data_IF_055343653489
#
_entry.id   IF_055343653489
#
_cell.length_a   1.000
_cell.length_b   1.000
_cell.length_c   1.000
_cell.angle_alpha   90.00
_cell.angle_beta   90.00
_cell.angle_gamma   90.00
#
_symmetry.space_group_name_H-M   'P 1'
#
loop_
_entity.id
_entity.type
_entity.pdbx_description
1 polymer ?
#
# COMPACT_ATOMS: atom_id res chain seq x y z
N UNK A 1 32.60 30.07 -56.77
CA UNK A 1 31.97 30.06 -55.96
C UNK A 1 30.97 28.65 -55.41
N UNK A 2 31.59 28.69 -53.76
CA UNK A 2 30.79 27.53 -53.22
C UNK A 2 31.18 27.38 -51.83
N UNK A 3 29.67 28.46 -51.20
CA UNK A 3 29.96 28.77 -49.87
C UNK A 3 29.71 27.69 -48.84
N UNK A 4 29.80 26.88 -47.82
CA UNK A 4 29.94 25.28 -47.10
C UNK A 4 28.41 25.74 -46.15
N UNK A 5 27.53 25.07 -46.51
CA UNK A 5 26.20 25.10 -45.80
C UNK A 5 26.27 24.78 -44.41
N UNK A 6 25.97 25.61 -43.63
CA UNK A 6 26.04 25.10 -42.21
C UNK A 6 24.31 25.00 -41.83
N UNK A 7 24.11 23.46 -41.44
CA UNK A 7 22.91 23.20 -41.07
C UNK A 7 23.15 23.29 -39.55
N UNK A 8 22.13 24.79 -39.29
CA UNK A 8 22.20 25.00 -37.85
C UNK A 8 21.01 24.00 -37.65
N UNK A 9 21.26 23.04 -36.52
CA UNK A 9 20.16 22.16 -35.76
C UNK A 9 19.41 23.31 -34.57
N UNK A 10 18.70 23.80 -34.99
CA UNK A 10 17.88 24.02 -33.68
C UNK A 10 17.33 23.34 -33.20
N UNK A 11 17.42 23.29 -32.16
CA UNK A 11 16.53 22.66 -30.56
C UNK A 11 15.78 23.52 -30.51
N UNK A 12 14.35 23.23 -30.71
CA UNK A 12 13.32 23.63 -30.40
C UNK A 12 12.92 22.78 -29.15
N UNK A 13 13.34 23.34 -27.80
CA UNK A 13 12.73 22.58 -26.47
C UNK A 13 11.11 23.64 -26.36
N UNK A 14 10.14 22.75 -26.85
CA UNK A 14 8.96 23.03 -26.45
C UNK A 14 8.31 22.40 -25.64
N UNK A 15 9.27 22.73 -24.19
CA UNK A 15 8.65 23.12 -22.87
C UNK A 15 7.51 23.82 -23.20
N UNK A 16 6.21 23.49 -23.19
CA UNK A 16 5.10 23.76 -23.15
C UNK A 16 5.05 23.82 -21.61
N UNK A 17 5.47 25.04 -20.77
CA UNK A 17 4.88 25.56 -19.40
C UNK A 17 3.44 25.46 -19.74
N UNK A 18 3.18 24.29 -18.84
CA UNK A 18 1.66 23.90 -17.94
C UNK A 18 1.38 25.48 -17.62
N UNK A 19 1.32 26.82 -17.73
CA UNK A 19 0.40 27.36 -16.87
C UNK A 19 -1.15 27.17 -16.77
N UNK A 20 -1.52 26.50 -15.84
CA UNK A 20 -2.43 26.69 -15.19
C UNK A 20 -2.52 27.05 -13.60
N UNK A 21 -2.01 27.87 -12.99
CA UNK A 21 -2.41 28.02 -11.68
C UNK A 21 -3.61 28.98 -11.23
N UNK A 22 -4.22 27.39 -11.52
CA UNK A 22 -5.77 27.31 -10.43
C UNK A 22 -5.25 26.16 -9.89
N UNK A 23 -5.31 26.55 -8.34
CA UNK A 23 -4.69 25.47 -7.54
C UNK A 23 -5.10 23.79 -7.80
N UNK A 24 -4.52 23.59 -8.38
CA UNK A 24 -4.75 21.84 -8.99
C UNK A 24 -4.90 21.29 -8.02
N UNK A 25 -5.94 20.97 -7.01
CA UNK A 25 -6.09 19.77 -5.84
C UNK A 25 -5.91 18.54 -6.66
N UNK A 26 -4.80 18.28 -6.32
CA UNK A 26 -3.59 16.40 -7.04
C UNK A 26 -4.86 15.91 -7.28
N UNK A 27 -4.42 15.17 -8.43
CA UNK A 27 -5.00 14.13 -8.42
C UNK A 27 -5.89 13.06 -7.75
N UNK A 28 -4.58 13.01 -6.20
CA UNK A 28 -4.86 12.38 -5.23
C UNK A 28 -6.26 12.70 -4.41
N UNK A 29 -6.58 14.35 -4.17
CA UNK A 29 -7.46 14.85 -3.80
C UNK A 29 -8.95 14.65 -4.19
N UNK A 30 -8.72 15.20 -5.28
CA UNK A 30 -9.88 14.18 -6.71
C UNK A 30 -10.60 13.15 -6.73
N UNK A 31 -9.62 12.05 -6.35
CA UNK A 31 -9.62 11.00 -6.12
C UNK A 31 -10.38 10.46 -4.52
N UNK A 32 -9.70 11.64 -3.71
CA UNK A 32 -10.39 11.31 -2.06
C UNK A 32 -12.05 11.72 -2.13
N UNK A 33 -12.33 12.91 -2.69
CA UNK A 33 -13.37 13.59 -3.05
C UNK A 33 -14.48 12.90 -3.56
N UNK A 34 -13.82 12.07 -4.72
CA UNK A 34 -14.80 11.21 -5.59
C UNK A 34 -15.12 10.12 -4.49
N UNK A 35 -14.19 10.01 -3.96
CA UNK A 35 -14.34 8.42 -2.88
C UNK A 35 -15.43 8.82 -1.68
N UNK A 36 -15.04 9.72 -1.06
CA UNK A 36 -16.16 10.52 -0.29
C UNK A 36 -17.41 10.89 -0.61
N UNK A 37 -18.09 11.26 -1.70
CA UNK A 37 -18.92 11.10 -2.20
C UNK A 37 -19.58 10.09 -2.73
N UNK A 38 -18.77 8.83 -3.07
CA UNK A 38 -19.20 7.56 -3.74
C UNK A 38 -19.83 6.88 -2.07
N UNK A 39 -18.40 7.60 -0.86
CA UNK A 39 -19.12 6.56 0.09
C UNK A 39 -19.76 7.59 1.64
N UNK A 40 -20.44 8.37 0.82
CA UNK A 40 -21.12 9.60 1.81
C UNK A 40 -22.14 8.86 2.64
N UNK A 41 -21.33 7.94 3.77
CA UNK A 41 -22.19 7.40 4.91
C UNK A 41 -23.65 8.08 5.54
N UNK A 42 -24.33 7.37 5.84
CA UNK A 42 -26.00 7.16 5.78
C UNK A 42 -26.16 7.70 7.59
N UNK A 43 -26.52 8.53 7.71
CA UNK A 43 -26.23 9.64 9.13
C UNK A 43 -27.43 9.03 10.18
N UNK A 44 -28.45 8.07 9.56
CA UNK A 44 -29.29 7.41 10.21
C UNK A 44 -28.87 6.03 10.63
N UNK A 45 -27.64 5.34 10.01
CA UNK A 45 -27.15 4.02 9.98
C UNK A 45 -26.75 3.81 11.41
N UNK A 46 -27.04 2.71 11.92
CA UNK A 46 -26.37 2.33 13.32
C UNK A 46 -24.33 1.73 13.52
N UNK A 47 -24.35 1.77 12.36
CA UNK A 47 -22.98 1.47 12.50
C UNK A 47 -21.83 2.45 11.89
N UNK A 48 -22.83 3.25 11.58
CA UNK A 48 -22.43 5.09 10.97
C UNK A 48 -21.39 5.76 12.04
N UNK A 49 -21.65 5.85 13.52
CA UNK A 49 -20.76 5.66 14.55
C UNK A 49 -19.57 5.12 15.01
N UNK A 50 -19.31 4.26 14.20
CA UNK A 50 -18.23 2.89 14.62
C UNK A 50 -17.08 3.28 12.91
N UNK A 51 -17.38 4.11 12.11
CA UNK A 51 -16.65 4.28 10.84
C UNK A 51 -16.17 5.85 10.66
N UNK A 52 -16.79 6.51 11.04
CA UNK A 52 -16.58 8.19 11.24
C UNK A 52 -16.49 8.25 12.78
N UNK A 53 -15.30 8.81 12.95
CA UNK A 53 -14.27 9.38 14.09
C UNK A 53 -15.01 10.82 14.08
N UNK A 54 -15.80 11.20 15.26
CA UNK A 54 -15.78 12.43 15.32
C UNK A 54 -14.91 13.67 15.50
N UNK A 55 -13.83 13.02 16.43
CA UNK A 55 -12.37 13.84 16.31
C UNK A 55 -11.56 13.91 15.23
N UNK A 56 -11.92 12.93 14.34
CA UNK A 56 -11.33 13.19 12.78
C UNK A 56 -12.04 14.81 12.26
N UNK A 57 -13.38 14.56 12.34
CA UNK A 57 -14.10 15.74 12.02
C UNK A 57 -13.95 17.76 12.76
N UNK A 58 -13.23 16.79 13.81
CA UNK A 58 -13.10 18.21 14.34
C UNK A 58 -11.52 18.28 14.26
N UNK A 59 -10.64 17.29 13.91
CA UNK A 59 -9.36 17.81 13.45
C UNK A 59 -9.23 18.79 12.26
N UNK A 60 -10.36 17.77 11.09
CA UNK A 60 -10.48 18.95 9.66
C UNK A 60 -10.79 20.13 9.51
N UNK A 61 -11.80 20.74 10.91
CA UNK A 61 -12.43 21.99 10.70
C UNK A 61 -11.26 22.84 11.69
N UNK A 62 -10.36 22.07 12.37
CA UNK A 62 -9.00 23.13 12.56
C UNK A 62 -7.94 22.85 12.26
N UNK A 63 -8.21 22.22 11.10
CA UNK A 63 -6.58 21.78 10.04
C UNK A 63 -6.43 23.35 9.77
N UNK A 64 -7.29 24.76 9.13
CA UNK A 64 -6.75 25.35 8.76
C UNK A 64 -6.14 26.53 10.07
N UNK A 65 -6.68 26.78 10.75
CA UNK A 65 -6.10 27.31 12.32
C UNK A 65 -4.76 27.19 12.44
N UNK A 66 -4.44 25.21 12.63
CA UNK A 66 -3.41 24.97 13.42
C UNK A 66 -2.10 25.35 11.53
N UNK A 67 -2.63 25.29 10.55
CA UNK A 67 -1.77 26.00 9.62
C UNK A 67 -1.50 26.95 10.23
N UNK A 68 -2.34 27.76 9.93
CA UNK A 68 -1.94 29.52 10.14
C UNK A 68 -1.44 29.15 11.42
N UNK A 69 -1.40 28.66 12.56
CA UNK A 69 -0.49 28.55 13.75
C UNK A 69 0.62 27.71 13.56
N UNK A 70 1.10 26.78 12.78
CA UNK A 70 2.29 26.61 12.54
C UNK A 70 2.94 27.42 11.53
N UNK A 71 2.02 28.38 10.48
CA UNK A 71 2.76 29.53 9.74
C UNK A 71 3.05 30.36 10.34
N UNK A 72 2.57 31.05 11.42
CA UNK A 72 2.75 32.36 11.91
C UNK A 72 3.09 31.56 13.58
N UNK A 73 4.36 30.27 13.80
CA UNK A 73 4.41 30.30 15.19
C UNK A 73 4.84 31.28 15.97
N UNK A 74 6.16 31.95 15.14
CA UNK A 74 7.16 32.90 15.99
C UNK A 74 6.89 34.05 15.86
N UNK A 75 5.42 34.41 15.21
CA UNK A 75 4.92 36.23 15.60
C UNK A 75 3.67 35.96 16.33
N UNK A 76 3.28 34.60 16.50
CA UNK A 76 2.59 34.24 17.81
C UNK A 76 2.89 34.23 19.22
N UNK A 77 4.01 33.82 19.28
CA UNK A 77 4.87 33.57 20.18
C UNK A 77 5.27 35.03 20.66
N UNK A 78 5.76 35.53 19.58
CA UNK A 78 6.04 37.14 19.74
C UNK A 78 5.56 38.02 20.31
N UNK A 79 4.32 37.48 20.15
CA UNK A 79 2.79 38.79 20.07
C UNK A 79 2.53 38.97 21.92
N UNK A 80 3.10 37.16 22.28
CA UNK A 80 2.63 36.75 23.55
C UNK A 80 3.85 37.14 24.79
N UNK A 81 5.00 38.07 24.12
CA UNK A 81 6.13 37.63 24.74
C UNK A 81 5.61 39.58 25.98
N UNK A 82 5.69 39.37 26.88
CA UNK A 82 5.30 40.72 27.60
C UNK A 82 7.10 41.57 27.42
N UNK A 83 6.14 42.87 27.61
CA UNK A 83 8.11 43.98 27.86
C UNK A 83 8.69 43.91 28.78
N UNK A 84 8.26 43.03 29.74
CA UNK A 84 9.26 43.08 30.85
C UNK A 84 10.16 42.00 30.42
N UNK A 85 10.06 40.93 29.26
CA UNK A 85 11.34 39.86 29.28
C UNK A 85 12.35 40.31 28.53
N UNK A 86 13.50 40.17 28.83
CA UNK A 86 15.25 40.31 28.53
C UNK A 86 15.26 40.47 26.88
N UNK A 87 15.85 40.59 26.23
CA UNK A 87 15.95 41.17 24.93
C UNK A 87 16.58 39.52 24.41
N UNK A 88 17.27 38.92 24.77
CA UNK A 88 17.75 37.59 25.03
C UNK A 88 16.87 36.28 24.59
N UNK A 89 15.79 36.43 25.69
CA UNK A 89 15.18 35.49 25.94
C UNK A 89 14.02 35.71 24.77
N UNK A 90 13.94 37.23 24.08
CA UNK A 90 13.13 37.13 22.98
C UNK A 90 13.53 36.88 21.88
N UNK A 91 14.97 37.18 21.60
CA UNK A 91 15.62 36.80 20.66
C UNK A 91 15.28 34.94 20.76
N UNK A 92 16.21 34.52 21.77
CA UNK A 92 15.81 32.90 21.20
C UNK A 92 14.11 32.23 20.93
N UNK A 93 13.20 32.97 21.71
CA UNK A 93 12.06 32.80 21.00
C UNK A 93 11.42 32.89 19.76
N UNK A 94 12.28 34.18 19.09
CA UNK A 94 12.31 34.45 18.15
C UNK A 94 13.45 33.56 17.22
N UNK A 95 14.21 32.80 17.94
CA UNK A 95 15.04 32.25 16.60
C UNK A 95 14.39 30.91 16.51
N UNK A 96 14.76 30.56 15.10
CA UNK A 96 14.39 29.59 14.12
C UNK A 96 14.43 27.90 15.18
N UNK A 97 13.41 26.77 15.25
CA UNK A 97 13.71 26.39 16.16
C UNK A 97 14.91 24.97 15.56
N UNK A 98 15.29 24.17 15.94
CA UNK A 98 16.45 23.14 15.52
C UNK A 98 16.05 22.36 14.77
N UNK A 99 16.34 22.34 13.20
CA UNK A 99 15.71 21.34 12.30
C UNK A 99 16.70 19.86 12.59
N UNK A 100 17.93 19.50 12.92
CA UNK A 100 18.64 18.57 12.97
C UNK A 100 20.22 19.38 12.32
N UNK A 101 19.96 20.10 11.38
CA UNK A 101 20.91 20.94 10.16
C UNK A 101 21.23 22.38 10.85
N UNK A 102 22.51 23.03 10.91
CA UNK A 102 22.53 24.34 11.13
C UNK A 102 21.92 24.98 10.04
N UNK A 103 21.48 26.32 10.08
CA UNK A 103 21.40 27.22 9.09
C UNK A 103 22.92 27.95 8.94
N UNK A 104 23.29 28.46 7.80
CA UNK A 104 24.44 28.84 6.83
C UNK A 104 24.81 29.72 7.29
N UNK A 105 24.47 30.61 7.82
CA UNK A 105 24.70 31.87 8.96
C UNK A 105 24.65 31.73 10.12
N UNK A 106 24.38 30.57 10.78
CA UNK A 106 24.83 30.27 12.20
C UNK A 106 26.02 29.42 12.54
N UNK A 107 26.53 28.43 11.50
CA UNK A 107 27.60 28.07 11.11
C UNK A 107 28.92 29.22 10.93
N UNK A 108 28.26 29.98 9.79
CA UNK A 108 29.56 31.05 9.94
C UNK A 108 30.01 31.96 11.10
N UNK A 109 28.82 32.06 11.74
CA UNK A 109 28.73 33.17 12.81
C UNK A 109 29.65 32.05 14.21
N UNK A 110 29.46 31.20 14.64
CA UNK A 110 30.29 30.11 15.60
C UNK A 110 31.32 29.99 14.41
N UNK A 111 31.73 30.02 13.73
CA UNK A 111 32.90 29.87 13.05
C UNK A 111 34.12 31.17 13.44
N UNK A 112 33.38 32.42 12.92
CA UNK A 112 33.50 33.48 13.68
C UNK A 112 34.08 33.95 15.43
N UNK A 113 32.94 33.23 16.34
CA UNK A 113 33.03 33.16 17.22
C UNK A 113 34.41 31.98 18.04
N UNK A 114 34.59 31.13 17.27
CA UNK A 114 35.03 30.54 17.68
C UNK A 114 36.94 30.68 17.14
N UNK A 115 37.28 31.77 16.24
CA UNK A 115 37.81 32.19 15.65
C UNK A 115 38.53 33.19 16.48
N UNK A 116 37.75 33.83 17.35
CA UNK A 116 38.09 34.71 18.08
C UNK A 116 38.71 34.16 19.59
N UNK A 117 37.81 33.24 19.91
CA UNK A 117 37.53 32.02 21.17
C UNK A 117 39.30 31.94 21.29
N UNK A 118 39.93 31.96 20.43
CA UNK A 118 41.52 31.02 20.00
C UNK A 118 42.49 32.36 20.63
N UNK A 119 41.98 33.49 20.39
CA UNK A 119 43.06 34.72 20.59
C UNK A 119 43.29 35.37 22.02
N UNK A 120 42.29 34.84 23.10
CA UNK A 120 42.71 34.94 24.28
C UNK A 120 43.05 34.04 25.68
N UNK A 121 42.87 32.69 24.98
CA UNK A 121 43.86 31.79 25.76
C UNK A 121 44.91 31.69 26.29
N UNK A 122 45.33 32.38 27.28
CA UNK A 122 46.78 32.70 27.88
C UNK A 122 47.23 31.13 28.49
N UNK A 123 48.51 30.63 27.56
CA UNK A 123 48.91 29.30 27.74
C UNK A 123 49.46 29.21 29.31
N UNK A 124 49.04 29.06 30.43
CA UNK A 124 49.78 28.19 31.43
C UNK A 124 48.70 27.99 32.83
N UNK A 125 48.16 26.62 32.33
CA UNK A 125 48.23 25.75 33.62
C UNK A 125 47.78 24.78 33.39
N UNK A 126 48.15 23.85 33.11
CA UNK A 126 47.82 22.26 33.14
C UNK A 126 47.56 21.73 34.78
N UNK A 127 46.24 22.29 34.98
CA UNK A 127 45.55 21.26 36.43
C UNK A 127 46.22 19.88 36.29
N UNK A 128 46.84 19.12 36.92
CA UNK A 128 47.27 18.30 36.83
C UNK A 128 46.20 17.29 38.28
N UNK A 129 45.63 16.67 37.62
CA UNK A 129 44.74 16.20 39.17
C UNK A 129 45.22 15.42 39.82
N UNK A 130 45.43 15.75 41.19
CA UNK A 130 46.44 15.22 42.23
C UNK A 130 45.74 13.87 43.05
N UNK A 131 44.45 13.76 42.45
CA UNK A 131 43.93 12.46 43.15
C UNK A 131 43.67 11.34 42.49
N UNK A 132 44.39 10.12 42.89
CA UNK A 132 44.08 9.06 42.47
C UNK A 132 45.69 8.56 41.72
N UNK A 133 46.75 8.11 42.39
CA UNK A 133 47.35 6.64 42.31
C UNK A 133 47.01 5.75 43.43
N UNK A 134 47.01 5.24 42.79
CA UNK A 134 47.30 3.35 43.50
C UNK A 134 47.86 3.09 44.19
N UNK A 135 48.47 2.40 45.42
CA UNK A 135 49.41 1.87 45.99
C UNK A 135 49.23 0.24 46.19
N UNK A 136 49.76 -0.57 44.95
CA UNK A 136 49.54 -2.11 45.31
C UNK A 136 50.32 -2.72 44.46
N UNK A 137 51.07 -2.40 43.70
CA UNK A 137 52.39 -3.58 42.76
C UNK A 137 53.97 -3.72 43.13
N UNK A 138 54.10 -3.37 44.80
CA UNK A 138 55.53 -3.04 45.19
C UNK A 138 55.87 -4.78 45.83
N UNK A 139 54.63 -5.40 46.01
CA UNK A 139 54.53 -6.87 46.86
C UNK A 139 55.04 -8.35 46.19
N UNK A 140 55.50 -8.43 44.63
CA UNK A 140 55.74 -9.40 43.82
C UNK A 140 56.96 -9.78 43.79
N UNK A 141 57.86 -9.02 43.91
CA UNK A 141 58.99 -9.34 43.92
C UNK A 141 60.63 -9.93 44.71
N UNK A 142 59.54 -10.60 45.52
CA UNK A 142 60.34 -11.20 46.69
C UNK A 142 60.28 -12.71 46.75
N UNK A 143 60.41 -13.49 46.14
CA UNK A 143 60.25 -15.01 46.61
C UNK A 143 61.18 -15.44 45.36
N UNK A 144 62.41 -15.83 45.09
CA UNK A 144 63.26 -16.53 44.95
C UNK A 144 63.26 -18.03 44.07
N UNK A 145 64.11 -17.88 43.22
CA UNK A 145 64.96 -19.16 42.89
C UNK A 145 64.92 -20.54 43.12
N UNK A 146 64.36 -20.80 42.24
CA UNK A 146 64.08 -22.34 41.67
C UNK A 146 65.06 -22.90 40.55
N UNK A 147 66.18 -23.80 40.68
CA UNK A 147 66.35 -24.65 39.60
C UNK A 147 65.78 -24.58 38.26
N UNK A 148 66.07 -23.69 37.52
CA UNK A 148 65.31 -23.14 35.92
C UNK A 148 66.02 -25.00 35.15
N UNK A 149 66.67 -25.43 35.29
CA UNK A 149 67.38 -26.42 34.44
C UNK A 149 66.35 -27.89 34.78
N UNK A 150 65.82 -27.97 35.99
CA UNK A 150 64.63 -29.14 35.82
C UNK A 150 63.12 -28.93 34.96
N UNK A 151 63.23 -27.87 35.51
CA UNK A 151 61.83 -26.68 35.06
C UNK A 151 61.06 -27.05 33.95
N UNK A 152 62.78 -26.72 32.67
CA UNK A 152 63.00 -26.61 31.27
C UNK A 152 62.57 -28.38 30.83
N UNK A 153 63.73 -29.09 30.97
CA UNK A 153 63.03 -30.36 30.91
C UNK A 153 62.07 -30.80 31.07
N UNK A 154 61.07 -30.51 32.35
CA UNK A 154 59.57 -31.27 32.79
C UNK A 154 58.44 -30.35 32.07
N UNK A 155 59.08 -29.20 31.33
CA UNK A 155 58.08 -28.38 30.78
C UNK A 155 58.20 -28.85 28.95
N UNK A 156 59.08 -29.06 28.87
CA UNK A 156 59.58 -29.42 27.24
C UNK A 156 58.64 -30.91 27.18
N UNK A 157 58.93 -31.80 27.94
CA UNK A 157 58.24 -33.63 27.98
C UNK A 157 56.55 -33.00 28.43
N UNK A 158 56.24 -32.19 28.97
CA UNK A 158 54.78 -31.71 29.78
C UNK A 158 54.19 -31.26 27.95
N UNK A 159 54.87 -30.50 27.43
CA UNK A 159 54.95 -29.87 26.25
C UNK A 159 54.76 -30.62 25.02
N UNK A 160 55.05 -31.40 25.05
CA UNK A 160 55.50 -32.81 24.14
C UNK A 160 54.07 -33.69 24.56
N UNK A 161 53.92 -33.98 25.55
CA UNK A 161 52.49 -34.89 25.85
C UNK A 161 51.68 -34.23 25.89
N UNK A 162 51.56 -32.66 25.81
CA UNK A 162 50.16 -32.13 25.62
C UNK A 162 49.95 -31.79 24.35
N UNK A 163 51.15 -31.92 23.35
CA UNK A 163 50.86 -31.91 21.82
C UNK A 163 50.75 -33.53 21.07
N UNK A 164 50.96 -34.53 21.58
CA UNK A 164 50.85 -35.85 21.59
C UNK A 164 49.26 -36.13 21.95
N UNK A 165 48.81 -35.78 22.89
CA UNK A 165 47.08 -35.91 23.36
C UNK A 165 46.11 -35.21 22.85
N UNK A 166 46.54 -33.90 22.14
CA UNK A 166 45.87 -32.73 21.48
C UNK A 166 45.87 -33.87 19.90
N UNK A 167 46.91 -34.06 19.26
CA UNK A 167 46.71 -34.50 18.27
C UNK A 167 45.99 -35.89 18.11
N UNK A 168 46.18 -36.52 19.61
CA UNK A 168 45.11 -37.67 19.39
C UNK A 168 44.00 -37.78 19.51
N UNK A 169 43.52 -36.49 20.38
CA UNK A 169 42.28 -35.73 20.83
C UNK A 169 41.56 -35.49 19.33
N UNK A 170 42.15 -34.71 18.66
CA UNK A 170 41.54 -34.01 17.35
C UNK A 170 41.96 -34.94 16.28
N UNK A 171 42.26 -36.53 16.20
CA UNK A 171 42.41 -37.29 15.43
C UNK A 171 40.95 -38.17 15.95
N UNK A 172 40.82 -38.04 16.88
CA UNK A 172 39.53 -38.81 17.77
C UNK A 172 38.36 -38.50 17.53
N UNK A 173 38.18 -36.63 18.06
CA UNK A 173 37.18 -36.26 17.70
C UNK A 173 37.32 -35.97 16.08
N UNK A 174 37.92 -36.24 14.95
CA UNK A 174 37.47 -35.98 13.75
C UNK A 174 36.48 -37.32 13.51
N UNK A 175 37.18 -38.76 13.83
CA UNK A 175 36.58 -39.63 13.52
C UNK A 175 35.37 -39.88 14.19
N UNK A 176 34.82 -39.66 15.90
CA UNK A 176 33.60 -39.35 16.32
C UNK A 176 32.43 -38.54 15.59
N UNK A 177 33.09 -37.57 15.38
CA UNK A 177 32.45 -36.16 14.59
C UNK A 177 31.82 -37.08 13.05
N UNK A 178 32.73 -37.42 12.59
CA UNK A 178 32.26 -38.09 10.82
C UNK A 178 31.15 -38.97 11.06
N UNK A 179 31.81 -40.18 12.21
CA UNK A 179 30.25 -41.02 12.39
C UNK A 179 28.99 -40.80 12.71
N UNK A 180 29.64 -39.50 13.57
CA UNK A 180 27.89 -39.20 14.46
C UNK A 180 27.07 -38.67 12.89
N UNK A 181 27.70 -37.54 12.28
CA UNK A 181 27.20 -37.33 11.38
C UNK A 181 26.94 -38.21 9.85
N UNK A 182 26.94 -39.31 9.78
CA UNK A 182 26.68 -40.53 8.78
C UNK A 182 25.76 -41.27 9.68
N UNK A 183 25.25 -41.43 11.15
CA UNK A 183 24.50 -41.77 11.88
C UNK A 183 23.41 -41.15 11.92
N UNK A 184 23.69 -39.54 12.06
CA UNK A 184 22.23 -38.50 11.94
C UNK A 184 21.70 -38.74 10.78
N UNK A 185 22.45 -38.92 9.26
CA UNK A 185 21.87 -38.85 8.17
C UNK A 185 20.95 -39.82 7.96
N UNK A 186 21.55 -41.41 8.40
CA UNK A 186 20.97 -42.54 8.38
C UNK A 186 19.44 -42.29 9.14
N UNK A 187 19.48 -41.95 9.89
CA UNK A 187 18.33 -41.34 11.18
C UNK A 187 16.92 -40.77 10.48
N UNK A 188 18.06 -39.43 9.84
CA UNK A 188 16.70 -38.56 9.28
C UNK A 188 16.01 -39.48 7.87
N UNK A 189 17.12 -40.42 7.32
CA UNK A 189 15.87 -40.45 6.15
C UNK A 189 15.26 -42.02 6.94
N UNK A 190 15.34 -42.31 7.48
CA UNK A 190 14.38 -43.81 7.80
C UNK A 190 13.29 -43.46 8.86
N UNK A 191 13.43 -42.67 10.17
CA UNK A 191 13.05 -42.83 11.27
C UNK A 191 11.74 -41.69 12.03
N UNK A 192 11.65 -40.93 10.96
CA UNK A 192 10.33 -39.66 11.96
C UNK A 192 9.28 -39.67 10.59
N UNK A 193 8.31 -39.31 11.15
CA UNK A 193 6.42 -38.76 10.56
C UNK A 193 6.76 -37.92 9.88
N UNK A 194 6.40 -37.74 8.60
CA UNK A 194 5.92 -36.50 7.88
C UNK A 194 5.53 -35.55 8.47
N UNK A 195 5.80 -34.63 8.82
CA UNK A 195 4.95 -32.99 9.63
C UNK A 195 5.74 -32.80 10.51
N UNK A 196 6.53 -33.12 12.00
CA UNK A 196 7.17 -32.75 13.13
C UNK A 196 8.15 -32.28 12.64
N UNK A 197 8.06 -30.77 13.99
CA UNK A 197 8.95 -29.84 14.01
C UNK A 197 10.55 -30.41 13.97
N UNK A 198 10.89 -31.49 14.69
CA UNK A 198 12.41 -32.10 15.04
C UNK A 198 12.76 -32.74 13.58
N UNK A 199 11.90 -33.05 12.81
CA UNK A 199 12.33 -33.23 11.09
C UNK A 199 12.68 -32.06 10.48
N UNK A 200 12.28 -30.94 10.84
CA UNK A 200 12.03 -30.13 10.01
C UNK A 200 14.40 -28.99 10.38
N UNK A 201 14.29 -29.28 12.14
CA UNK A 201 15.29 -29.02 12.41
C UNK A 201 16.26 -29.94 12.08
N UNK A 202 16.49 -30.98 12.34
CA UNK A 202 17.41 -32.45 11.65
C UNK A 202 17.89 -32.23 10.20
N UNK A 203 16.66 -31.96 8.90
CA UNK A 203 16.67 -31.76 7.73
C UNK A 203 17.58 -30.11 7.69
N UNK A 204 17.21 -29.09 8.43
CA UNK A 204 17.94 -28.00 8.41
C UNK A 204 19.61 -28.14 8.83
N UNK A 205 19.74 -29.04 9.79
CA UNK A 205 20.72 -29.35 10.47
C UNK A 205 21.61 -29.78 8.96
N UNK A 206 21.76 -30.95 8.51
CA UNK A 206 21.75 -31.26 7.52
C UNK A 206 22.36 -30.74 6.36
N UNK A 207 21.27 -29.90 6.11
CA UNK A 207 21.46 -29.02 5.26
C UNK A 207 22.61 -27.92 5.34
N UNK A 208 22.37 -27.31 6.40
CA UNK A 208 23.81 -26.82 7.09
C UNK A 208 25.24 -27.07 7.33
N UNK A 209 25.34 -28.67 7.27
CA UNK A 209 26.31 -29.24 7.67
C UNK A 209 26.72 -29.25 5.95
N UNK A 210 25.74 -29.80 5.05
CA UNK A 210 26.37 -29.97 3.20
C UNK A 210 26.84 -28.78 2.72
N UNK A 211 26.04 -27.20 3.46
CA UNK A 211 26.83 -26.12 2.95
C UNK A 211 27.87 -25.86 3.71
N UNK A 212 28.29 -25.93 5.01
CA UNK A 212 29.43 -26.00 5.94
C UNK A 212 30.84 -26.49 4.78
N UNK A 213 30.18 -28.15 4.24
CA UNK A 213 31.41 -28.97 3.60
C UNK A 213 31.53 -28.28 2.57
N UNK A 214 30.47 -27.89 1.56
CA UNK A 214 30.55 -26.79 0.33
C UNK A 214 31.47 -25.80 0.33
N UNK A 215 31.90 -25.27 1.67
CA UNK A 215 32.49 -23.64 2.51
C UNK A 215 31.99 -23.01 1.76
N UNK A 216 30.36 -23.03 1.45
CA UNK A 216 29.32 -21.73 1.02
C UNK A 216 30.16 -20.38 2.37
N UNK A 217 29.86 -21.09 3.61
CA UNK A 217 29.71 -20.37 5.03
C UNK A 217 31.10 -19.75 5.00
N UNK A 218 32.03 -19.93 4.03
CA UNK A 218 33.81 -18.91 4.43
C UNK A 218 33.59 -18.05 3.55
N UNK A 219 32.34 -17.32 2.55
CA UNK A 219 31.83 -15.81 2.13
C UNK A 219 31.67 -14.93 3.23
N UNK A 220 30.93 -15.31 4.59
CA UNK A 220 29.89 -14.94 5.96
C UNK A 220 31.36 -13.55 6.32
N UNK A 221 32.75 -14.21 6.47
CA UNK A 221 33.25 -12.98 6.84
C UNK A 221 33.51 -12.09 5.82
N UNK A 222 32.87 -12.01 4.52
CA UNK A 222 33.02 -11.21 3.44
C UNK A 222 31.72 -9.71 3.76
N UNK A 223 30.71 -10.39 4.61
CA UNK A 223 29.40 -9.75 4.94
C UNK A 223 29.30 -9.28 6.41
N UNK A 224 30.41 -9.53 6.78
CA UNK A 224 30.55 -8.97 8.39
C UNK A 224 30.30 -7.51 8.47
N UNK A 225 29.39 -6.58 8.73
CA UNK A 225 28.77 -5.91 9.06
C UNK A 225 28.31 -4.75 7.90
N UNK A 226 28.02 -5.51 6.63
CA UNK A 226 27.48 -5.03 5.55
C UNK A 226 26.17 -4.78 6.24
N UNK A 227 25.42 -3.95 5.48
CA UNK A 227 23.94 -3.76 5.72
C UNK A 227 23.55 -5.18 4.69
N UNK A 228 22.17 -5.89 5.49
CA UNK A 228 21.59 -7.00 4.40
C UNK A 228 21.04 -6.01 3.36
N UNK A 229 20.62 -6.57 2.33
CA UNK A 229 20.07 -5.98 1.16
C UNK A 229 18.54 -6.53 1.56
N UNK A 230 18.02 -6.57 3.05
CA UNK A 230 16.63 -6.51 2.84
C UNK A 230 16.45 -5.29 3.56
N UNK A 231 15.87 -4.42 3.09
CA UNK A 231 14.50 -3.66 3.88
C UNK A 231 14.14 -3.47 4.84
N UNK A 232 14.81 -2.81 5.65
CA UNK A 232 14.74 -2.61 7.45
C UNK A 232 12.89 -2.36 7.34
N UNK A 233 12.20 -2.72 7.90
CA UNK A 233 11.20 -3.01 7.88
C UNK A 233 10.71 -2.05 8.65
N UNK A 234 9.44 -0.99 7.89
CA UNK A 234 9.20 0.57 8.34
C UNK A 234 8.83 0.21 9.71
N UNK A 235 9.08 1.32 10.26
CA UNK A 235 9.27 1.63 11.98
C UNK A 235 7.83 1.39 12.34
N UNK A 236 6.78 1.61 11.81
CA UNK A 236 5.39 2.25 11.97
C UNK A 236 4.58 0.58 11.81
N UNK A 237 5.12 -0.34 10.74
CA UNK A 237 4.69 -1.51 10.61
C UNK A 237 5.07 -3.12 10.94
N UNK A 238 4.31 -3.43 11.94
CA UNK A 238 4.79 -5.05 12.69
C UNK A 238 5.75 -5.76 11.82
N UNK A 239 6.47 -6.19 12.60
CA UNK A 239 7.55 -7.28 11.70
C UNK A 239 6.95 -8.32 11.00
N UNK A 240 5.89 -8.91 12.16
CA UNK A 240 5.12 -10.08 11.71
C UNK A 240 4.02 -9.51 10.30
N UNK A 241 3.82 -8.51 9.72
CA UNK A 241 2.84 -8.30 9.10
C UNK A 241 3.70 -7.94 7.88
N UNK A 242 4.75 -7.11 8.37
CA UNK A 242 6.06 -6.65 6.86
C UNK A 242 6.55 -8.23 6.59
N UNK A 243 6.94 -9.30 7.18
CA UNK A 243 7.01 -10.51 6.68
C UNK A 243 6.13 -11.15 6.02
N UNK A 244 4.84 -11.11 6.52
CA UNK A 244 3.45 -12.34 5.68
C UNK A 244 3.39 -11.09 4.62
N UNK A 245 3.11 -9.90 4.62
CA UNK A 245 3.72 -8.81 3.24
C UNK A 245 4.65 -9.66 1.74
N UNK A 246 5.53 -9.34 2.76
CA UNK A 246 6.73 -10.21 2.06
C UNK A 246 6.55 -11.76 1.46
N UNK A 247 6.23 -12.54 2.33
CA UNK A 247 5.25 -13.93 1.69
C UNK A 247 4.25 -13.65 0.60
N UNK A 248 3.18 -12.79 0.53
CA UNK A 248 2.20 -12.55 -0.02
C UNK A 248 2.98 -12.42 -1.39
N UNK A 249 3.56 -11.07 -1.50
CA UNK A 249 4.17 -10.40 -2.80
C UNK A 249 5.35 -11.28 -3.46
N UNK A 250 6.27 -12.11 -2.66
CA UNK A 250 7.17 -13.17 -3.48
C UNK A 250 6.17 -14.18 -3.90
N UNK A 251 5.06 -14.93 -3.40
CA UNK A 251 3.95 -15.63 -3.89
C UNK A 251 3.16 -15.43 -4.99
N UNK A 252 3.45 -14.32 -4.94
CA UNK A 252 1.88 -13.38 -5.96
C UNK A 252 1.07 -13.81 -5.88
N UNK A 253 0.29 -14.01 -4.63
CA UNK A 253 -0.83 -14.54 -4.17
C UNK A 253 -1.65 -13.08 -3.58
N UNK A 254 -2.89 -12.92 -4.00
CA UNK A 254 -3.37 -11.82 -3.25
C UNK A 254 -4.06 -12.81 -1.92
N UNK A 255 -4.20 -11.56 -0.90
CA UNK A 255 -5.57 -12.00 -0.18
C UNK A 255 -6.71 -12.51 -0.58
N UNK A 256 -7.73 -13.27 0.29
CA UNK A 256 -8.96 -14.19 -0.50
C UNK A 256 -10.01 -12.94 -0.81
N UNK A 257 -9.53 -12.24 0.05
CA UNK A 257 -11.45 -10.72 0.02
C UNK A 257 -10.78 -10.12 -0.95
N UNK A 258 -9.62 -9.89 -1.15
CA UNK A 258 -9.34 -8.99 -2.53
C UNK A 258 -9.63 -9.58 -4.28
N UNK A 259 -9.55 -11.11 -4.11
CA UNK A 259 -10.36 -11.55 -5.09
C UNK A 259 -12.03 -11.43 -5.15
N UNK A 260 -12.39 -11.78 -3.82
CA UNK A 260 -13.69 -12.01 -3.61
C UNK A 260 -14.22 -10.49 -3.62
N UNK A 261 -13.73 -9.22 -3.63
CA UNK A 261 -13.84 -7.95 -3.65
C UNK A 261 -13.92 -7.38 -5.55
N UNK A 262 -13.46 -7.86 -6.18
CA UNK A 262 -13.32 -7.95 -7.72
C UNK A 262 -14.76 -8.69 -8.22
N UNK A 263 -14.94 -9.83 -7.88
CA UNK A 263 -16.40 -10.66 -7.77
C UNK A 263 -17.86 -9.95 -7.75
N UNK A 264 -17.46 -9.12 -6.08
CA UNK A 264 -18.46 -8.56 -5.49
C UNK A 264 -18.94 -7.28 -6.50
N UNK A 265 -17.88 -6.40 -6.78
CA UNK A 265 -18.10 -5.30 -7.57
C UNK A 265 -18.28 -5.65 -8.95
N UNK A 266 -17.94 -6.70 -9.32
CA UNK A 266 -18.90 -7.51 -10.85
C UNK A 266 -20.73 -7.56 -11.13
N UNK A 267 -20.86 -8.31 -9.96
CA UNK A 267 -22.19 -8.61 -9.21
C UNK A 267 -23.22 -7.33 -8.71
N UNK A 268 -22.74 -6.51 -8.20
CA UNK A 268 -23.21 -5.30 -7.90
C UNK A 268 -23.51 -4.28 -9.43
N UNK A 269 -22.28 -4.10 -10.28
CA UNK A 269 -22.52 -3.51 -11.60
C UNK A 269 -23.52 -4.36 -12.37
N UNK A 270 -22.97 -5.70 -12.62
CA UNK A 270 -24.61 -6.44 -13.22
C UNK A 270 -25.87 -6.36 -12.60
N UNK A 271 -26.06 -6.25 -11.46
CA UNK A 271 -27.00 -5.78 -10.72
C UNK A 271 -28.53 -4.86 -11.84
N UNK A 272 -27.17 -3.59 -11.41
CA UNK A 272 -27.75 -2.36 -11.88
C UNK A 272 -27.81 -2.32 -12.83
N UNK A 273 -26.80 -2.79 -13.89
CA UNK A 273 -27.11 -3.14 -15.53
C UNK A 273 -28.91 -3.62 -15.68
N UNK A 274 -28.80 -4.70 -15.05
CA UNK A 274 -30.17 -5.29 -15.24
C UNK A 274 -31.12 -4.74 -14.80
N UNK A 275 -31.06 -3.67 -13.57
CA UNK A 275 -32.23 -2.99 -13.48
C UNK A 275 -32.57 -1.87 -14.37
N UNK A 276 -31.50 -1.51 -14.71
CA UNK A 276 -31.70 0.05 -15.85
C UNK A 276 -32.11 -0.48 -17.09
N UNK A 277 -31.58 -1.81 -17.85
CA UNK A 277 -32.25 -2.42 -18.83
C UNK A 277 -33.71 -3.03 -18.90
N UNK A 278 -34.04 -3.26 -17.73
CA UNK A 278 -35.32 -3.68 -17.29
C UNK A 278 -36.33 -2.33 -16.95
N UNK A 279 -35.95 -1.58 -16.84
CA UNK A 279 -36.55 -0.17 -16.23
C UNK A 279 -36.34 0.31 -18.35
N UNK A 280 -35.59 0.41 -18.77
CA UNK A 280 -35.39 0.91 -19.96
C UNK A 280 -36.64 0.23 -21.08
N UNK A 281 -36.42 -0.94 -21.41
CA UNK A 281 -37.68 -1.40 -21.76
C UNK A 281 -38.89 -1.40 -21.66
N UNK A 282 -39.22 -1.11 -20.11
CA UNK A 282 -40.87 -0.29 -19.47
C UNK A 282 -40.64 0.60 -20.13
N UNK A 283 -40.02 1.82 -20.52
CA UNK A 283 -39.70 2.81 -20.73
C UNK A 283 -40.17 2.64 -22.14
N UNK A 284 -39.44 2.52 -22.68
CA UNK A 284 -39.67 2.81 -24.46
C UNK A 284 -41.13 2.04 -24.81
N UNK A 285 -41.60 0.43 -23.78
CA UNK A 285 -42.94 0.33 -23.67
C UNK A 285 -43.67 1.31 -23.71
N UNK A 286 -43.87 2.56 -22.51
CA UNK A 286 -44.54 3.31 -22.46
C UNK A 286 -44.67 4.38 -23.74
N UNK A 287 -43.15 4.79 -24.48
CA UNK A 287 -43.06 5.74 -25.47
C UNK A 287 -43.60 5.49 -26.71
N UNK A 288 -43.46 3.94 -26.55
CA UNK A 288 -44.10 3.37 -27.84
C UNK A 288 -46.14 3.66 -27.77
N UNK A 289 -46.49 2.83 -26.43
CA UNK A 289 -47.63 3.05 -26.22
C UNK A 289 -48.33 4.81 -26.31
N UNK A 290 -47.40 5.39 -26.43
CA UNK A 290 -47.64 7.02 -26.70
C UNK A 290 -47.36 7.74 -28.17
N UNK A 291 -47.10 6.69 -28.84
CA UNK A 291 -47.02 6.44 -30.41
C UNK A 291 -45.85 8.00 -30.81
N UNK A 292 -44.83 7.93 -29.52
CA UNK A 292 -43.75 9.27 -29.51
C UNK A 292 -42.97 8.48 -31.51
N UNK A 293 -42.27 7.17 -31.32
CA UNK A 293 -41.51 7.07 -32.21
C UNK A 293 -42.22 6.59 -34.04
N UNK A 294 -43.51 7.39 -34.15
CA UNK A 294 -44.61 7.33 -35.24
C UNK A 294 -43.31 8.55 -36.37
N UNK A 295 -43.75 8.24 -37.67
CA UNK A 295 -42.90 8.95 -38.57
C UNK A 295 -43.63 9.70 -39.04
N UNK A 296 -43.00 11.09 -38.62
CA UNK A 296 -43.56 12.69 -38.92
C UNK A 296 -43.58 13.04 -37.63
N UNK A 297 -43.71 12.53 -36.87
CA UNK A 297 -43.79 13.28 -35.33
C UNK A 297 -42.36 13.90 -34.86
N UNK A 298 -43.31 15.52 -34.09
CA UNK A 298 -42.41 16.50 -33.58
C UNK A 298 -41.46 15.77 -32.63
N UNK A 299 -40.17 15.90 -32.18
CA UNK A 299 -39.59 15.73 -31.69
C UNK A 299 -39.88 16.61 -29.86
N UNK A 300 -40.29 15.48 -28.99
CA UNK A 300 -40.86 15.36 -28.13
C UNK A 300 -40.08 16.78 -26.78
N UNK A 301 -41.04 17.24 -26.79
CA UNK A 301 -40.17 18.47 -25.30
C UNK A 301 -39.49 17.45 -24.35
N UNK A 302 -38.78 18.01 -23.32
CA UNK A 302 -38.12 17.33 -22.36
C UNK A 302 -39.01 17.10 -21.49
N UNK A 303 -39.93 17.95 -21.06
CA UNK A 303 -40.74 17.83 -20.12
C UNK A 303 -41.88 17.16 -20.16
N UNK A 304 -41.51 16.98 -21.70
CA UNK A 304 -42.92 15.63 -21.86
C UNK A 304 -42.59 14.16 -21.35
N UNK A 305 -40.99 14.73 -22.30
CA UNK A 305 -40.25 13.01 -21.71
C UNK A 305 -40.05 12.31 -20.15
N UNK A 306 -39.18 13.65 -19.38
CA UNK A 306 -39.88 13.38 -17.66
C UNK A 306 -41.01 12.91 -17.21
N UNK A 307 -42.02 13.59 -17.83
CA UNK A 307 -43.41 12.90 -17.18
C UNK A 307 -43.67 11.49 -17.73
N UNK A 308 -42.96 10.82 -18.53
CA UNK A 308 -43.15 9.81 -19.12
C UNK A 308 -42.43 8.81 -18.18
N UNK A 309 -41.07 9.18 -18.35
CA UNK A 309 -40.10 8.70 -17.13
C UNK A 309 -40.50 7.96 -15.62
N UNK A 310 -41.24 8.92 -15.08
CA UNK A 310 -42.16 9.25 -13.51
C UNK A 310 -43.30 8.40 -13.79
N UNK A 311 -43.59 8.54 -14.84
CA UNK A 311 -45.44 7.76 -14.93
C UNK A 311 -44.57 5.85 -15.04
N UNK A 312 -43.78 5.76 -15.84
CA UNK A 312 -43.20 4.64 -16.44
C UNK A 312 -42.41 4.04 -14.85
N UNK A 313 -41.74 4.72 -14.29
CA UNK A 313 -41.10 4.45 -12.85
C UNK A 313 -42.10 3.63 -12.22
N UNK A 314 -43.21 4.24 -11.91
CA UNK A 314 -43.88 4.15 -10.96
C UNK A 314 -44.60 2.35 -11.08
N UNK A 315 -44.79 2.43 -12.40
CA UNK A 315 -45.53 0.95 -13.06
C UNK A 315 -44.53 -0.14 -12.57
N UNK A 316 -43.09 0.12 -13.13
CA UNK A 316 -42.17 -0.65 -13.20
C UNK A 316 -41.35 -0.89 -12.09
N UNK A 317 -41.58 0.08 -11.08
CA UNK A 317 -40.81 -0.05 -9.71
C UNK A 317 -42.20 -1.32 -8.84
N UNK A 318 -43.37 -1.35 -9.12
CA UNK A 318 -44.05 -2.37 -8.60
C UNK A 318 -43.97 -3.55 -9.28
N UNK A 319 -43.99 -3.41 -10.55
CA UNK A 319 -43.81 -4.81 -11.03
C UNK A 319 -42.31 -5.41 -10.56
N UNK A 320 -41.40 -4.77 -10.38
CA UNK A 320 -40.10 -5.15 -10.68
C UNK A 320 -40.10 -5.70 -8.94
N UNK A 321 -40.52 -5.00 -7.99
CA UNK A 321 -40.01 -4.96 -6.76
C UNK A 321 -39.45 -6.42 -6.18
N UNK A 322 -40.76 -7.75 -6.72
CA UNK A 322 -40.46 -9.10 -6.09
C UNK A 322 -39.51 -9.86 -6.32
N UNK A 323 -38.69 -9.79 -8.15
CA UNK A 323 -37.38 -9.90 -8.40
C UNK A 323 -36.42 -8.61 -7.83
N UNK A 324 -36.71 -7.54 -7.61
CA UNK A 324 -35.53 -6.67 -7.21
C UNK A 324 -35.11 -7.57 -5.83
N UNK A 325 -36.04 -7.85 -4.89
CA UNK A 325 -35.80 -8.12 -3.58
C UNK A 325 -35.17 -9.63 -3.56
N UNK A 326 -35.76 -10.82 -4.59
CA UNK A 326 -34.79 -11.92 -4.88
C UNK A 326 -33.32 -11.54 -4.93
N UNK A 327 -32.91 -10.90 -5.89
CA UNK A 327 -31.66 -10.50 -6.32
C UNK A 327 -30.89 -9.46 -5.50
N UNK A 328 -31.49 -8.62 -4.96
CA UNK A 328 -30.74 -8.04 -4.17
C UNK A 328 -30.42 -9.03 -2.59
N UNK A 329 -31.15 -9.80 -2.37
CA UNK A 329 -31.11 -10.87 -1.04
C UNK A 329 -30.25 -11.42 -1.46
N UNK A 330 -29.66 -12.20 -2.59
CA UNK A 330 -28.65 -13.13 -3.14
C UNK A 330 -27.53 -11.80 -2.89
N UNK A 331 -27.09 -10.79 -3.73
CA UNK A 331 -26.08 -10.00 -3.40
C UNK A 331 -25.57 -10.16 -2.17
N UNK A 332 -26.37 -9.89 -1.55
CA UNK A 332 -26.12 -9.49 0.33
C UNK A 332 -25.74 -10.82 1.00
N UNK A 333 -26.01 -11.61 0.89
CA UNK A 333 -25.32 -12.95 0.96
C UNK A 333 -23.78 -13.33 0.45
N UNK A 334 -23.35 -12.84 -0.41
CA UNK A 334 -22.46 -12.32 -1.12
C UNK A 334 -21.68 -11.47 -0.15
N UNK A 335 -22.37 -10.50 -0.07
CA UNK A 335 -21.66 -9.04 0.23
C UNK A 335 -21.25 -9.88 2.24
N UNK A 336 -21.99 -10.22 2.42
CA UNK A 336 -22.09 -10.85 3.85
C UNK A 336 -20.78 -11.95 4.17
N UNK A 337 -20.55 -12.69 2.83
CA UNK A 337 -19.15 -13.57 3.01
C UNK A 337 -18.10 -12.64 3.01
N UNK A 338 -17.94 -11.38 2.03
CA UNK A 338 -16.71 -10.74 1.28
C UNK A 338 -16.54 -9.85 2.85
N UNK A 339 -17.50 -9.54 3.32
CA UNK A 339 -17.51 -8.37 4.73
C UNK A 339 -16.42 -9.42 5.76
N UNK A 340 -17.39 -10.84 5.98
CA UNK A 340 -16.72 -11.63 6.90
C UNK A 340 -14.92 -11.91 6.85
N UNK A 341 -14.66 -11.55 5.58
CA UNK A 341 -13.08 -12.11 5.33
C UNK A 341 -12.27 -10.43 5.08
N UNK A 342 -13.13 -9.61 4.84
CA UNK A 342 -12.17 -8.17 4.56
C UNK A 342 -12.61 -7.44 5.82
N UNK A 343 -10.85 -6.65 6.05
CA UNK A 343 -10.89 -5.82 7.12
C UNK A 343 -11.77 -4.58 6.84
N UNK A 344 -11.91 -3.85 8.11
CA UNK A 344 -12.95 -3.19 8.58
C UNK A 344 -13.02 -2.05 7.82
N UNK A 345 -11.89 -1.52 6.91
CA UNK A 345 -12.05 -0.42 5.82
C UNK A 345 -12.35 -0.40 4.46
N UNK A 346 -12.92 -1.66 4.49
CA UNK A 346 -13.04 -2.32 2.96
C UNK A 346 -14.33 -3.22 2.71
N UNK A 347 -14.74 -3.33 3.86
CA UNK A 347 -16.37 -3.85 4.08
C UNK A 347 -17.23 -3.08 3.12
N UNK A 348 -18.18 -3.82 3.01
CA UNK A 348 -19.31 -3.03 2.06
C UNK A 348 -20.46 -2.87 2.37
N UNK A 349 -21.51 -2.12 3.00
CA UNK A 349 -23.10 -1.84 3.15
C UNK A 349 -23.72 -3.05 2.35
N UNK A 350 -24.94 -3.83 2.76
CA UNK A 350 -25.75 -3.82 2.64
C UNK A 350 -26.36 -2.87 1.49
N UNK A 351 -26.85 -3.45 0.42
CA UNK A 351 -28.04 -3.01 -0.43
C UNK A 351 -29.18 -2.76 -0.34
N UNK A 352 -29.53 -1.99 -0.41
CA UNK A 352 -31.43 -1.72 0.07
C UNK A 352 -32.00 -1.59 -1.24
N UNK A 353 -33.02 -2.67 -1.22
CA UNK A 353 -33.75 -2.28 -2.60
C UNK A 353 -34.10 -1.16 -2.98
N UNK A 354 -34.96 -0.06 -2.24
CA UNK A 354 -35.76 0.80 -2.27
C UNK A 354 -34.59 1.95 -2.97
N UNK A 355 -33.46 2.04 -2.08
CA UNK A 355 -32.05 2.60 -3.09
C UNK A 355 -31.61 2.35 -4.62
N UNK A 356 -31.83 1.22 -4.56
CA UNK A 356 -31.03 0.71 -6.01
C UNK A 356 -32.34 1.11 -6.98
N UNK A 357 -33.62 1.04 -6.54
CA UNK A 357 -34.48 1.34 -7.86
C UNK A 357 -35.08 3.48 -7.95
N UNK A 358 -34.40 4.04 -6.67
CA UNK A 358 -34.50 5.36 -6.54
C UNK A 358 -32.94 6.00 -7.42
N UNK A 359 -31.94 5.10 -7.45
CA UNK A 359 -30.82 5.21 -8.34
C UNK A 359 -30.95 4.79 -9.77
N UNK A 360 -31.72 3.91 -10.04
CA UNK A 360 -31.90 3.61 -11.18
C UNK A 360 -32.89 4.89 -12.26
N UNK A 361 -33.95 5.13 -11.23
CA UNK A 361 -34.71 6.62 -11.54
C UNK A 361 -33.33 7.45 -11.60
N UNK A 362 -32.19 8.13 -11.26
CA UNK A 362 -31.97 8.91 -11.04
C UNK A 362 -30.45 8.82 -12.01
N UNK A 363 -30.24 7.75 -12.17
CA UNK A 363 -28.84 7.48 -13.31
C UNK A 363 -29.64 7.16 -15.06
N UNK A 364 -30.30 7.28 -15.08
CA UNK A 364 -31.45 7.16 -16.17
C UNK A 364 -31.80 8.74 -17.00
N UNK A 365 -31.07 9.09 -18.24
CA UNK A 365 -30.92 9.96 -19.18
C UNK A 365 -32.00 9.62 -20.18
N UNK A 366 -33.63 10.07 -20.07
CA UNK A 366 -34.81 9.36 -20.91
C UNK A 366 -34.29 10.02 -22.46
N UNK A 367 -33.27 11.06 -22.45
CA UNK A 367 -32.48 11.84 -23.72
C UNK A 367 -31.99 10.74 -24.79
N UNK A 368 -30.95 9.89 -23.47
CA UNK A 368 -30.23 9.27 -24.48
C UNK A 368 -30.81 7.93 -25.01
N UNK A 369 -31.38 7.41 -23.44
CA UNK A 369 -32.43 6.43 -24.10
C UNK A 369 -33.24 6.31 -25.49
N UNK A 370 -34.11 7.85 -25.52
CA UNK A 370 -34.52 7.85 -27.05
C UNK A 370 -33.89 7.95 -28.39
N UNK A 371 -32.67 8.12 -28.19
CA UNK A 371 -31.66 8.57 -29.12
C UNK A 371 -31.27 7.08 -29.33
N UNK A 372 -30.48 6.35 -28.44
CA UNK A 372 -30.28 5.12 -28.52
C UNK A 372 -31.31 4.27 -29.38
N UNK A 373 -32.51 4.27 -28.85
CA UNK A 373 -33.66 3.38 -29.46
C UNK A 373 -33.81 3.95 -31.36
N UNK A 374 -34.04 5.30 -31.22
CA UNK A 374 -34.20 6.34 -32.23
C UNK A 374 -33.27 5.15 -33.49
N UNK A 375 -31.78 5.52 -33.23
CA UNK A 375 -30.98 5.41 -33.87
C UNK A 375 -30.46 3.75 -34.58
N UNK A 376 -31.34 2.62 -33.28
CA UNK A 376 -31.69 1.60 -33.33
C UNK A 376 -32.56 0.75 -34.37
N UNK A 377 -33.81 1.45 -34.22
CA UNK A 377 -34.92 1.50 -35.52
C UNK A 377 -34.46 2.06 -36.62
N UNK A 378 -33.45 2.77 -36.88
CA UNK A 378 -33.28 3.29 -37.84
C UNK A 378 -31.97 2.22 -38.42
N UNK A 379 -31.34 1.94 -37.82
CA UNK A 379 -30.42 0.58 -38.30
C UNK A 379 -31.14 -0.58 -38.56
N UNK A 380 -32.09 -0.71 -37.59
CA UNK A 380 -33.10 -2.12 -38.30
C UNK A 380 -33.49 -2.05 -39.47
N UNK A 381 -34.21 -0.66 -39.75
CA UNK A 381 -34.79 -0.15 -41.14
C UNK A 381 -33.63 -0.46 -42.15
N UNK A 382 -32.67 0.13 -42.30
CA UNK A 382 -31.45 -0.11 -42.97
C UNK A 382 -30.94 -2.09 -43.58
N UNK A 383 -30.94 -2.34 -42.55
CA UNK A 383 -30.91 -3.73 -42.56
C UNK A 383 -31.89 -4.43 -43.58
N UNK A 384 -33.27 -4.54 -42.56
CA UNK A 384 -34.44 -5.06 -43.84
C UNK A 384 -34.16 -4.28 -45.29
N UNK A 385 -34.15 -3.31 -45.28
CA UNK A 385 -33.75 -2.99 -46.72
C UNK A 385 -32.66 -3.76 -47.66
N UNK A 386 -31.50 -3.71 -47.08
CA UNK A 386 -30.33 -4.50 -47.42
C UNK A 386 -30.50 -5.98 -47.28
N UNK A 387 -31.36 -6.61 -46.67
CA UNK A 387 -31.67 -8.02 -47.03
C UNK A 387 -31.73 -8.30 -48.09
N UNK A 388 -30.93 -9.15 -48.88
CA UNK A 388 -31.21 -9.77 -50.30
C UNK A 388 -32.65 -10.36 -50.29
N UNK A 389 -33.17 -9.97 -51.55
CA UNK A 389 -35.04 -10.57 -51.31
C UNK A 389 -34.77 -12.03 -51.37
N UNK A 390 -34.52 -13.14 -50.27
CA UNK A 390 -34.65 -14.18 -49.93
C UNK A 390 -36.07 -14.59 -50.34
N UNK A 391 -36.38 -15.39 -51.19
CA UNK A 391 -37.16 -16.76 -51.68
C UNK A 391 -38.62 -16.25 -50.45
N UNK A 392 -39.42 -15.60 -51.49
CA UNK A 392 -40.72 -15.54 -51.07
C UNK A 392 -41.09 -17.16 -51.40
N UNK A 393 -41.56 -17.55 -50.23
CA UNK A 393 -42.23 -19.31 -50.26
C UNK A 393 -43.52 -19.17 -51.40
N UNK A 394 -43.56 -19.40 -52.19
CA UNK A 394 -44.54 -19.52 -53.48
C UNK A 394 -45.05 -21.05 -52.44
N UNK A 395 -46.17 -21.05 -51.78
CA UNK A 395 -47.29 -21.90 -51.47
C UNK A 395 -47.28 -23.09 -52.79
N UNK A 396 -46.94 -23.84 -52.66
CA UNK A 396 -47.41 -24.52 -54.08
C UNK A 396 -49.20 -24.72 -54.18
N UNK A 397 -49.69 -24.48 -55.09
CA UNK A 397 -51.37 -24.60 -55.17
C UNK A 397 -51.59 -26.06 -55.90
N UNK A 398 -50.98 -26.83 -54.70
CA UNK A 398 -51.14 -28.26 -55.10
C UNK A 398 -51.96 -29.38 -53.87
N UNK A 399 -53.00 -28.38 -53.43
CA UNK A 399 -53.66 -29.02 -52.22
C UNK A 399 -55.58 -28.83 -52.81
N UNK A 400 -55.42 -29.30 -54.19
CA UNK A 400 -56.68 -29.34 -54.62
C UNK A 400 -57.25 -30.86 -53.95
N UNK A 401 -57.39 -31.08 -53.08
CA UNK A 401 -58.43 -32.57 -52.35
C UNK A 401 -59.39 -32.98 -53.40
N UNK A 402 -59.75 -34.44 -54.05
CA UNK A 402 -60.91 -34.46 -54.22
C UNK A 402 -61.66 -35.05 -53.34
#
# INVERSE_FOLDING_TARGET
>A
MFRPFVIKRGFSRACQAFQSIKDDEGYLKRRLTLLKDNNSLDEKDPLYKLIRNEELDEVAQNIPQKEFEHRFRTEIEAAKLGSHIGKEVREIAMSKPWTGDEHFTDTSLRMLMDSVKGAKSIPGKSLENLAFKSTTDTAKNLKGVDNKNLRIRDRLEAAQDSIISYRNEKEDLKGEKKEASEFHTLYAEKFTPIGSFEKLRTLADVRIEESMKKGEFKSTGQYRGKKLAMESPRPYVDRTEHHLNDILARQKISPPWIDKQSSVNIEISRLRSTFADSYHRELIFQMDAKRIFERGSKPPNIFYLDEIKLSAFSKWAKSFNTIAQSKVNELNNSLRSYNLQAPLSTQKFYLLVDKELARALSDTDVSEVFEKEQKLRLSRMTESLNSPKTLGLAWPKLLKFW
#
